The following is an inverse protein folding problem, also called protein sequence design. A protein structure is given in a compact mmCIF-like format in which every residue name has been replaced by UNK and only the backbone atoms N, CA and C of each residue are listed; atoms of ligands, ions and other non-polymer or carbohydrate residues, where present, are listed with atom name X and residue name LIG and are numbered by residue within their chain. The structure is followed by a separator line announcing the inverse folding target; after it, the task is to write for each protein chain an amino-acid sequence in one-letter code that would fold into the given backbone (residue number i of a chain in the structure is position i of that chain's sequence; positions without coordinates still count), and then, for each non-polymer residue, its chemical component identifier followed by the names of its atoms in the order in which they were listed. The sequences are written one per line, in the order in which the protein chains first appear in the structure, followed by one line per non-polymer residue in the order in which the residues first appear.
data_IF_080376737152
#
_entry.id   IF_080376737152
#
_cell.length_a   1.000
_cell.length_b   1.000
_cell.length_c   1.000
_cell.angle_alpha   90.00
_cell.angle_beta   90.00
_cell.angle_gamma   90.00
#
_symmetry.space_group_name_H-M   'P 1'
#
loop_
_entity.id
_entity.type
_entity.pdbx_description
1 polymer ?
#
# COMPACT_ATOMS: atom_id res chain seq x y z
N UNK A 1 13.54 -3.15 -14.31
CA UNK A 1 12.45 -3.00 -14.66
C UNK A 1 11.91 -2.11 -14.04
N UNK A 2 11.02 -1.21 -13.89
CA UNK A 2 9.72 -0.28 -12.92
C UNK A 2 8.92 -1.18 -12.49
N UNK A 3 8.28 -1.59 -11.37
CA UNK A 3 7.33 -2.09 -10.77
C UNK A 3 6.57 -1.52 -9.79
N UNK A 4 4.99 -0.83 -10.30
CA UNK A 4 4.67 -0.33 -9.40
C UNK A 4 3.77 -1.17 -8.10
N UNK A 5 3.50 -1.14 -7.04
CA UNK A 5 2.33 -2.08 -6.33
C UNK A 5 1.74 -1.23 -5.57
N UNK A 6 0.53 -1.42 -5.74
CA UNK A 6 -0.58 -0.90 -4.95
C UNK A 6 -0.96 -1.67 -3.97
N UNK A 7 -0.54 -2.09 -2.72
CA UNK A 7 -0.78 -2.54 -1.28
C UNK A 7 -1.86 -1.38 -0.43
N UNK A 8 -2.79 -1.61 0.30
CA UNK A 8 -3.56 -1.01 1.40
C UNK A 8 -2.20 -1.05 2.45
N UNK A 9 -1.82 -2.15 2.65
CA UNK A 9 -1.01 -2.63 4.06
C UNK A 9 0.64 -2.62 3.45
N UNK A 10 1.66 -2.42 4.15
CA UNK A 10 3.09 -2.75 4.63
C UNK A 10 3.97 -2.21 5.25
N UNK A 11 5.10 -2.85 5.59
CA UNK A 11 5.60 -2.88 6.71
C UNK A 11 5.58 -0.93 6.68
N UNK A 12 5.80 -0.52 8.81
CA UNK A 12 6.22 -1.76 9.89
C UNK A 12 4.50 -2.52 10.31
N UNK A 13 3.33 -2.81 9.28
CA UNK A 13 2.34 -3.50 9.77
C UNK A 13 2.93 -4.60 9.51
N UNK A 14 2.81 -5.66 10.90
CA UNK A 14 2.98 -7.26 11.43
C UNK A 14 1.86 -8.10 10.30
N UNK A 15 1.04 -7.41 9.49
CA UNK A 15 -0.22 -8.38 9.60
C UNK A 15 0.06 -8.88 8.14
N UNK A 16 -0.11 -9.90 8.07
CA UNK A 16 0.23 -11.19 6.74
C UNK A 16 0.26 -10.58 5.41
N UNK A 17 -0.47 -9.73 4.36
CA UNK A 17 -0.33 -9.22 3.56
C UNK A 17 0.92 -7.92 3.34
N UNK A 18 1.00 -7.53 4.96
CA UNK A 18 2.14 -6.38 4.68
C UNK A 18 3.16 -7.47 4.22
N UNK A 19 2.88 -8.31 5.18
CA UNK A 19 4.59 -9.22 5.12
C UNK A 19 5.14 -9.66 3.71
N UNK A 20 4.10 -10.55 3.41
CA UNK A 20 3.75 -10.67 2.18
C UNK A 20 4.37 -9.70 1.09
N UNK A 21 3.16 -8.99 1.01
CA UNK A 21 3.95 -7.85 -0.20
C UNK A 21 5.35 -7.35 -0.17
N UNK A 22 5.65 -7.10 1.10
CA UNK A 22 7.22 -6.61 1.48
C UNK A 22 8.18 -7.87 0.98
N UNK A 23 8.24 -8.93 1.33
CA UNK A 23 9.04 -10.22 0.86
C UNK A 23 9.23 -10.29 -0.81
N UNK A 24 8.03 -10.00 -1.25
CA UNK A 24 7.79 -10.27 -2.78
C UNK A 24 8.66 -8.79 -3.52
N UNK A 25 8.56 -7.36 -2.79
CA UNK A 25 9.21 -6.17 -3.32
C UNK A 25 10.63 -6.50 -3.21
N UNK A 26 10.71 -6.76 -2.04
CA UNK A 26 12.47 -6.87 -1.81
C UNK A 26 13.14 -8.22 -2.45
N UNK A 27 12.32 -9.08 -3.17
CA UNK A 27 13.37 -9.97 -3.43
C UNK A 27 13.15 -9.41 -4.71
N UNK A 28 12.33 -8.60 -5.36
CA UNK A 28 12.74 -8.24 -6.82
C UNK A 28 13.83 -7.01 -6.89
N UNK A 29 13.66 -6.40 -5.67
CA UNK A 29 14.45 -4.86 -5.52
C UNK A 29 16.01 -5.59 -5.75
N UNK A 30 16.18 -6.87 -4.90
CA UNK A 30 17.48 -7.71 -4.64
C UNK A 30 17.72 -8.27 -6.18
N UNK A 31 17.14 -8.47 -7.38
CA UNK A 31 16.81 -8.71 -8.76
C UNK A 31 17.25 -7.63 -9.57
N UNK A 32 17.41 -6.46 -9.07
CA UNK A 32 17.94 -5.22 -9.67
C UNK A 32 16.78 -4.52 -10.10
N UNK A 33 15.54 -4.93 -10.04
CA UNK A 33 14.25 -4.43 -10.59
C UNK A 33 14.42 -2.78 -9.71
N UNK A 34 13.34 -2.13 -10.41
CA UNK A 34 13.22 -0.49 -9.54
C UNK A 34 11.60 -0.72 -8.93
N UNK A 35 11.38 -1.00 -7.60
CA UNK A 35 10.28 -1.05 -7.49
C UNK A 35 9.60 0.00 -6.32
N UNK A 36 8.48 0.22 -6.63
CA UNK A 36 7.76 1.24 -5.97
C UNK A 36 6.29 0.69 -5.65
N UNK A 37 6.24 1.07 -4.35
CA UNK A 37 5.09 0.32 -3.61
C UNK A 37 4.06 1.66 -3.20
N UNK A 38 3.03 1.97 -3.61
CA UNK A 38 1.72 2.89 -2.85
C UNK A 38 1.06 2.20 -2.00
N UNK A 39 1.26 2.87 -0.85
CA UNK A 39 0.89 2.80 0.50
C UNK A 39 0.08 3.55 1.29
N UNK A 40 -0.75 3.19 2.31
CA UNK A 40 -1.03 3.57 3.62
C UNK A 40 0.06 4.51 4.53
N UNK A 41 -0.58 5.07 5.39
CA UNK A 41 0.20 5.23 6.83
C UNK A 41 -0.19 3.94 7.83
N UNK A 42 0.81 3.23 8.46
CA UNK A 42 0.61 2.12 9.08
C UNK A 42 -0.48 2.31 10.02
N UNK A 43 -1.75 1.49 10.54
CA UNK A 43 -2.63 1.62 11.19
C UNK A 43 -3.59 0.76 12.01
N UNK A 44 -3.07 -0.69 11.41
CA UNK A 44 -3.42 -1.40 11.63
C UNK A 44 -3.18 -2.40 13.36
N UNK A 45 -4.08 -2.56 14.06
CA UNK A 45 -5.55 -3.34 13.76
C UNK A 45 -6.41 -1.55 14.22
N UNK A 46 -5.40 -1.01 15.05
CA UNK A 46 -6.74 -0.27 15.78
C UNK A 46 -7.04 1.27 14.75
N UNK A 47 -6.69 1.37 13.31
CA UNK A 47 -7.19 2.55 12.84
C UNK A 47 -6.25 3.41 13.36
N UNK A 48 -5.35 3.62 14.21
CA UNK A 48 -4.27 4.72 14.25
C UNK A 48 -3.24 4.85 13.75
N UNK A 49 -2.80 5.70 13.54
CA UNK A 49 -1.54 6.01 12.72
C UNK A 49 -0.10 5.83 14.16
N UNK A 50 0.67 4.91 13.65
CA UNK A 50 1.71 3.80 14.15
C UNK A 50 2.94 5.16 14.89
N UNK A 51 3.21 5.46 16.11
CA UNK A 51 4.51 5.85 16.32
C UNK A 51 5.51 6.32 15.38
N UNK A 52 5.95 7.58 15.21
CA UNK A 52 6.97 8.39 14.53
C UNK A 52 6.47 8.14 12.79
N UNK A 53 4.85 7.86 12.20
CA UNK A 53 4.15 8.04 11.09
C UNK A 53 3.35 9.42 10.88
N UNK A 54 2.87 9.84 10.08
CA UNK A 54 2.23 10.78 9.81
C UNK A 54 0.95 10.44 8.62
N UNK A 55 0.23 10.95 8.90
CA UNK A 55 -1.43 10.77 7.41
C UNK A 55 -1.21 12.17 6.75
N UNK A 56 -0.05 11.85 6.43
CA UNK A 56 0.50 13.17 5.81
C UNK A 56 -0.35 13.26 3.95
N UNK A 57 -0.63 14.26 3.68
CA UNK A 57 -0.89 13.72 1.87
C UNK A 57 -0.09 13.50 1.33
N UNK A 58 1.21 13.27 1.01
CA UNK A 58 2.02 12.24 0.70
C UNK A 58 3.51 12.01 1.86
N UNK A 59 4.07 11.06 1.31
CA UNK A 59 4.87 11.02 2.29
C UNK A 59 6.37 9.77 1.57
N UNK A 60 7.24 9.96 1.30
CA UNK A 60 8.15 9.24 0.44
C UNK A 60 9.44 8.76 1.67
N UNK A 61 9.47 7.23 1.61
CA UNK A 61 11.23 6.29 2.10
C UNK A 61 11.10 5.22 1.12
N UNK A 62 12.68 5.10 1.63
CA UNK A 62 13.26 3.76 1.12
C UNK A 62 13.07 2.60 2.06
N UNK A 63 12.76 1.61 1.56
CA UNK A 63 13.12 0.30 2.70
C UNK A 63 14.00 -1.09 1.41
N UNK A 64 14.79 -1.40 2.42
CA UNK A 64 15.28 -2.15 1.70
C UNK A 64 15.22 -2.34 0.25
N UNK A 65 15.99 -1.11 -0.49
CA UNK A 65 15.61 -1.38 -1.95
C UNK A 65 14.16 -0.89 -2.43
N UNK A 66 13.51 -0.93 -1.98
CA UNK A 66 12.13 -0.58 -2.04
C UNK A 66 11.60 1.30 -2.19
N UNK A 67 11.19 1.45 -3.49
CA UNK A 67 10.71 2.85 -2.55
C UNK A 67 9.19 2.91 -2.47
N UNK A 68 9.15 3.27 -1.47
CA UNK A 68 7.77 3.37 -1.01
C UNK A 68 6.98 4.87 -0.50
N UNK A 69 6.03 5.30 -1.53
CA UNK A 69 5.08 6.36 -1.36
C UNK A 69 3.77 5.72 -0.36
N UNK A 70 3.75 6.46 0.82
CA UNK A 70 2.72 6.63 1.31
C UNK A 70 1.61 7.72 1.08
N UNK A 71 0.24 7.55 0.74
CA UNK A 71 -0.74 8.44 0.69
C UNK A 71 -1.50 8.65 1.90
N UNK A 72 -2.51 9.42 1.91
CA UNK A 72 -3.21 10.36 3.49
C UNK A 72 -4.59 9.23 2.57
N UNK A 73 -5.01 8.49 4.01
CA UNK A 73 -6.06 7.89 3.73
C UNK A 73 -7.01 8.19 4.79
N UNK A 74 -8.62 7.47 4.78
CA UNK A 74 -9.18 7.92 6.06
C UNK A 74 -9.18 6.89 6.89
N UNK A 75 -8.45 7.27 8.14
CA UNK A 75 -8.13 6.38 8.95
C UNK A 75 -9.30 5.13 9.71
N UNK A 76 -9.63 4.33 10.21
CA UNK A 76 -10.70 3.70 10.65
C UNK A 76 -10.16 2.71 11.48
N UNK A 77 -10.68 2.01 12.30
CA UNK A 77 -10.65 1.14 13.25
C UNK A 77 -11.09 0.04 12.34
N UNK A 78 -10.37 -1.30 12.64
CA UNK A 78 -11.14 -2.64 12.15
C UNK A 78 -12.67 -2.85 12.78
N UNK A 79 -13.50 -1.84 13.20
CA UNK A 79 -14.53 -2.50 13.54
C UNK A 79 -15.89 -1.63 13.21
N UNK A 80 -16.68 -2.32 12.67
CA UNK A 80 -18.30 -2.04 12.38
C UNK A 80 -17.69 -2.10 10.45
N UNK A 81 -18.40 -1.89 9.49
CA UNK A 81 -18.60 -2.21 8.28
C UNK A 81 -18.36 -0.12 7.04
N UNK A 82 -19.22 0.34 7.59
CA UNK A 82 -19.46 1.54 7.28
C UNK A 82 -17.76 2.60 7.10
N UNK A 83 -17.74 2.26 8.11
CA UNK A 83 -16.10 3.24 8.13
C UNK A 83 -15.08 2.54 7.89
N UNK A 84 -14.91 1.66 7.47
CA UNK A 84 -13.92 0.58 6.64
C UNK A 84 -13.96 0.62 5.37
N UNK A 85 -14.95 1.09 5.01
CA UNK A 85 -15.06 1.17 3.28
C UNK A 85 -14.91 2.61 3.08
N UNK A 86 -15.19 3.53 3.75
CA UNK A 86 -14.31 4.89 3.45
C UNK A 86 -12.71 4.84 3.77
N UNK A 87 -12.48 3.90 4.22
CA UNK A 87 -10.91 3.74 4.75
C UNK A 87 -10.42 3.49 3.47
N UNK A 88 -11.16 1.87 2.32
CA UNK A 88 -10.64 1.39 1.57
C UNK A 88 -10.82 2.65 0.31
N UNK A 89 -12.25 3.14 0.26
CA UNK A 89 -12.47 4.18 -0.77
C UNK A 89 -11.49 5.61 -0.99
N UNK A 90 -10.85 5.80 0.15
CA UNK A 90 -10.20 7.02 0.49
C UNK A 90 -8.80 6.85 -0.69
N UNK A 91 -8.60 5.77 0.10
CA UNK A 91 -7.07 4.73 -0.49
C UNK A 91 -6.78 4.59 -1.99
N UNK A 92 -8.39 4.57 -2.63
CA UNK A 92 -8.28 4.10 -3.96
C UNK A 92 -7.97 5.73 -4.72
N UNK A 93 -9.21 6.58 -4.03
CA UNK A 93 -8.50 8.04 -4.98
C UNK A 93 -7.28 8.35 -5.06
N UNK A 94 -6.67 8.43 -3.31
CA UNK A 94 -5.56 8.72 -3.38
C UNK A 94 -4.23 7.73 -3.62
N UNK A 95 -4.58 6.74 -4.00
CA UNK A 95 -3.49 5.80 -4.81
C UNK A 95 -3.82 6.57 -6.23
N UNK A 96 -4.51 6.26 -7.07
CA UNK A 96 -4.70 6.49 -8.09
C UNK A 96 -4.11 7.80 -8.66
N UNK A 97 -4.47 9.28 -7.78
CA UNK A 97 -3.71 10.18 -8.19
C UNK A 97 -2.02 10.06 -8.13
N UNK A 98 -1.66 9.49 -6.92
CA UNK A 98 -0.21 8.86 -6.89
C UNK A 98 0.55 8.20 -7.83
N UNK A 99 0.05 7.58 -8.71
CA UNK A 99 -0.12 6.28 -9.51
C UNK A 99 -0.01 7.37 -10.58
N UNK A 100 -0.82 8.10 -10.88
CA UNK A 100 -0.87 8.69 -12.36
C UNK A 100 0.43 9.90 -12.40
N UNK A 101 0.96 10.50 -11.27
CA UNK A 101 1.78 11.46 -11.05
C UNK A 101 3.40 10.68 -11.25
N UNK A 102 2.83 9.22 -10.91
CA UNK A 102 4.51 8.28 -10.83
C UNK A 102 5.22 8.09 -12.17
N UNK A 103 6.54 8.16 -12.20
CA UNK A 103 6.89 7.14 -13.52
C UNK A 103 6.00 6.35 -14.08
N UNK A 104 6.04 6.30 -15.29
CA UNK A 104 5.00 4.80 -16.09
C UNK A 104 6.40 3.89 -16.28
N UNK A 105 5.34 2.83 -15.12
CA UNK A 105 6.00 1.27 -14.81
C UNK A 105 6.12 0.35 -16.10
N UNK A 106 6.59 -0.47 -16.29
CA UNK A 106 6.76 -1.27 -16.83
C UNK A 106 5.77 -2.62 -17.01
N UNK A 107 5.68 -2.58 -15.61
CA UNK A 107 4.48 -3.53 -14.55
C UNK A 107 4.03 -3.04 -13.57
N UNK A 108 2.87 -3.06 -13.15
CA UNK A 108 2.06 -2.86 -12.33
C UNK A 108 1.18 -3.68 -11.64
N UNK A 109 1.14 -4.13 -10.44
CA UNK A 109 0.80 -5.00 -9.31
C UNK A 109 -0.40 -4.52 -8.37
N UNK A 110 -1.43 -4.91 -8.66
CA UNK A 110 -2.46 -4.15 -7.37
C UNK A 110 -2.86 -5.82 -6.38
N UNK A 111 -3.37 -5.32 -5.37
CA UNK A 111 -3.72 -6.40 -4.41
C UNK A 111 -5.26 -5.87 -3.49
N UNK A 112 -6.47 -6.45 -3.70
CA UNK A 112 -7.78 -6.40 -2.62
C UNK A 112 -7.85 -7.29 -1.93
N UNK A 113 -8.18 -7.23 -0.51
CA UNK A 113 -8.32 -7.96 0.22
C UNK A 113 -9.83 -8.79 -0.10
N UNK A 114 -9.30 -9.82 0.29
CA UNK A 114 -10.34 -11.17 -0.50
C UNK A 114 -11.81 -10.39 -0.56
N UNK A 115 -12.28 -10.25 -1.53
CA UNK A 115 -13.24 -11.76 -2.13
C UNK A 115 -13.95 -10.92 -3.18
N UNK A 116 -14.58 -11.92 -4.51
CA UNK A 116 -14.53 -12.95 -4.55
C UNK A 116 -13.40 -14.26 -4.90
N UNK A 117 -12.12 -13.77 -4.52
CA UNK A 117 -10.59 -13.70 -3.81
C UNK A 117 -10.02 -13.08 -5.00
N UNK A 118 -10.19 -11.46 -5.19
CA UNK A 118 -10.30 -10.73 -6.72
C UNK A 118 -11.35 -10.65 -7.24
N UNK A 119 -11.90 -12.09 -7.29
CA UNK A 119 -12.97 -12.14 -8.12
C UNK A 119 -13.30 -12.66 -10.07
N UNK A 120 -12.77 -13.77 -10.85
CA UNK A 120 -12.59 -15.07 -10.11
C UNK A 120 -11.69 -14.35 -9.11
N UNK A 121 -10.16 -13.68 -9.57
CA UNK A 121 -9.47 -13.40 -10.31
C UNK A 121 -9.91 -12.49 -11.74
N UNK A 122 -9.42 -11.28 -11.81
CA UNK A 122 -9.58 -10.66 -12.77
C UNK A 122 -7.94 -10.15 -12.94
#
# INVERSE_FOLDING_TARGET
MKILFLSHYFPPEGNAPATRTFEHTRRWANAGHDIKVITCAPNVPHGQVYPNFKNSIYSRSVLEGVHVLRVWTYLAANKGKGRRSLNYVSYLFSSVVAGLVSSKPDLMIATSPQFFCGCAGA
#
